data_IF_954695327615
#
_entry.id   IF_954695327615
#
_cell.length_a   1.000
_cell.length_b   1.000
_cell.length_c   1.000
_cell.angle_alpha   90.00
_cell.angle_beta   90.00
_cell.angle_gamma   90.00
#
_symmetry.space_group_name_H-M   'P 1'
#
loop_
_entity.id
_entity.type
_entity.pdbx_description
1 polymer ?
#
# COMPACT_ATOMS: atom_id res chain seq x y z
N UNK A 1 13.13 25.16 -20.45
CA UNK A 1 11.87 25.22 -19.75
C UNK A 1 12.52 24.67 -18.53
N UNK A 2 12.09 25.04 -17.37
CA UNK A 2 12.16 23.87 -16.26
C UNK A 2 11.10 22.78 -16.82
N UNK A 3 11.92 21.24 -16.13
CA UNK A 3 11.34 19.94 -16.12
C UNK A 3 10.58 20.05 -14.74
N UNK A 4 9.99 21.09 -14.26
CA UNK A 4 9.33 20.30 -13.07
C UNK A 4 7.89 19.83 -13.27
N UNK A 5 7.35 18.95 -12.20
CA UNK A 5 6.19 18.46 -12.56
C UNK A 5 5.09 19.66 -11.79
N UNK A 6 4.29 19.44 -12.62
CA UNK A 6 2.69 20.50 -12.08
C UNK A 6 1.40 19.50 -11.67
N UNK A 7 0.94 20.32 -11.21
CA UNK A 7 -0.93 20.02 -11.61
C UNK A 7 -1.78 21.07 -12.61
N UNK A 8 -2.48 21.10 -13.59
CA UNK A 8 -2.77 21.91 -14.06
C UNK A 8 -4.22 22.55 -13.84
N UNK A 9 -4.90 23.74 -13.30
CA UNK A 9 -6.05 23.91 -12.87
C UNK A 9 -6.40 24.81 -14.27
N UNK A 10 -7.93 23.91 -14.14
CA UNK A 10 -8.86 24.56 -15.13
C UNK A 10 -10.51 24.73 -14.44
N UNK A 11 -11.02 25.66 -14.65
CA UNK A 11 -12.43 25.97 -14.38
C UNK A 11 -13.78 25.76 -15.12
N UNK A 12 -14.79 25.60 -15.09
CA UNK A 12 -16.15 25.76 -15.73
C UNK A 12 -16.95 25.55 -15.01
N UNK A 13 -18.12 26.37 -15.60
CA UNK A 13 -19.37 26.24 -15.27
C UNK A 13 -20.55 25.09 -15.73
N UNK A 14 -19.93 24.44 -16.31
CA UNK A 14 -20.37 23.12 -17.35
C UNK A 14 -19.57 22.06 -17.85
N UNK A 15 -19.91 21.03 -17.47
CA UNK A 15 -19.26 19.87 -17.20
C UNK A 15 -18.38 19.98 -18.66
N UNK A 16 -19.20 20.16 -20.04
CA UNK A 16 -18.62 19.35 -20.71
C UNK A 16 -17.97 20.50 -22.32
N UNK A 17 -17.98 22.04 -22.13
CA UNK A 17 -17.81 22.88 -21.99
C UNK A 17 -17.38 23.94 -21.10
N UNK A 18 -16.86 25.02 -21.78
CA UNK A 18 -16.43 26.50 -21.17
C UNK A 18 -15.16 26.50 -20.03
N UNK A 19 -13.94 25.12 -20.44
CA UNK A 19 -13.45 24.85 -19.47
C UNK A 19 -11.70 25.79 -20.23
N UNK A 20 -11.52 26.93 -18.73
CA UNK A 20 -10.17 28.04 -18.97
C UNK A 20 -9.39 26.98 -18.26
N UNK A 21 -8.51 27.42 -18.71
CA UNK A 21 -6.79 27.49 -18.06
C UNK A 21 -6.98 28.25 -16.74
N UNK A 22 -6.70 28.29 -15.59
CA UNK A 22 -6.68 29.28 -14.43
C UNK A 22 -5.36 29.33 -14.56
N UNK A 23 -4.35 28.32 -14.12
CA UNK A 23 -2.89 28.11 -14.01
C UNK A 23 -2.75 26.60 -13.48
N UNK A 24 -1.19 27.16 -13.17
CA UNK A 24 -0.59 25.89 -12.64
C UNK A 24 -0.72 25.65 -10.37
N UNK A 25 -0.76 25.22 -10.11
CA UNK A 25 -0.93 24.74 -8.75
C UNK A 25 0.65 24.78 -7.99
N UNK A 26 0.21 26.01 -7.34
CA UNK A 26 1.38 26.51 -6.67
C UNK A 26 1.40 25.58 -5.29
N UNK A 27 2.74 24.73 -5.24
CA UNK A 27 2.73 23.92 -3.69
C UNK A 27 4.14 24.52 -3.03
N UNK A 28 4.28 25.16 -1.91
CA UNK A 28 5.52 26.09 -1.88
C UNK A 28 6.34 25.03 -1.17
N UNK A 29 7.98 24.78 -1.40
CA UNK A 29 8.09 23.76 -0.87
C UNK A 29 8.70 22.38 -1.41
N UNK A 30 7.83 22.39 -2.94
CA UNK A 30 7.45 21.10 -3.75
C UNK A 30 7.52 21.58 -5.03
N UNK A 31 8.51 22.94 -5.33
CA UNK A 31 8.40 23.17 -6.60
C UNK A 31 9.25 22.39 -7.24
N UNK A 32 10.23 21.75 -6.97
CA UNK A 32 11.22 20.63 -7.74
C UNK A 32 11.23 19.34 -7.55
N UNK A 33 9.70 19.06 -7.03
CA UNK A 33 9.51 17.83 -6.85
C UNK A 33 9.07 16.54 -7.87
N UNK A 34 10.38 16.15 -8.68
CA UNK A 34 10.05 15.55 -9.36
C UNK A 34 9.93 15.98 -11.08
N UNK A 35 10.13 15.50 -11.55
CA UNK A 35 9.94 16.17 -13.14
C UNK A 35 8.13 15.96 -13.93
N UNK A 36 7.62 15.14 -13.20
CA UNK A 36 5.90 14.96 -13.64
C UNK A 36 5.48 14.17 -12.12
N UNK A 37 4.48 15.33 -12.16
CA UNK A 37 3.05 14.54 -11.26
C UNK A 37 2.26 13.74 -12.11
N UNK A 38 2.16 12.74 -11.91
CA UNK A 38 1.12 11.75 -12.57
C UNK A 38 -0.31 11.78 -11.13
N UNK A 39 -1.47 11.08 -11.78
CA UNK A 39 -2.45 10.95 -11.31
C UNK A 39 -2.82 12.02 -9.83
N UNK A 40 -2.70 13.60 -9.79
CA UNK A 40 -3.02 14.48 -9.01
C UNK A 40 -4.45 14.58 -8.76
N UNK A 41 -4.68 14.42 -7.26
CA UNK A 41 -5.84 14.98 -6.86
C UNK A 41 -5.84 15.81 -5.57
N UNK A 42 -6.78 16.35 -5.46
CA UNK A 42 -7.17 17.14 -4.35
C UNK A 42 -8.33 16.72 -3.45
N UNK A 43 -8.22 16.36 -2.70
CA UNK A 43 -9.29 15.75 -1.66
C UNK A 43 -9.35 16.18 -0.51
N UNK A 44 -10.78 16.45 0.13
CA UNK A 44 -10.85 17.09 1.39
C UNK A 44 -11.73 15.99 2.69
N UNK A 45 -10.85 15.60 3.33
CA UNK A 45 -11.50 14.80 4.96
C UNK A 45 -11.94 15.24 5.49
N UNK A 46 -12.93 15.55 6.20
CA UNK A 46 -13.49 16.64 7.15
C UNK A 46 -13.24 18.60 6.43
N UNK A 47 -12.33 18.96 7.86
CA UNK A 47 -11.75 20.07 7.02
C UNK A 47 -10.25 19.80 6.51
N UNK A 48 -9.54 18.83 6.49
CA UNK A 48 -8.62 18.87 5.85
C UNK A 48 -8.32 18.53 4.30
N UNK A 49 -7.96 19.46 4.08
CA UNK A 49 -7.01 18.93 2.18
C UNK A 49 -6.01 17.78 2.03
N UNK A 50 -6.09 17.25 1.56
CA UNK A 50 -5.03 16.77 1.01
C UNK A 50 -4.60 16.57 -0.63
N UNK A 51 -3.75 16.70 -0.85
CA UNK A 51 -3.13 16.52 -2.56
C UNK A 51 -2.46 15.53 -2.10
N UNK A 52 -2.93 14.31 -2.98
CA UNK A 52 -2.16 12.90 -3.39
C UNK A 52 -1.82 12.98 -4.50
N UNK A 53 -0.79 12.48 -5.04
CA UNK A 53 -0.16 12.62 -6.62
C UNK A 53 0.91 11.57 -6.37
N UNK A 54 1.79 11.34 -7.91
CA UNK A 54 2.53 10.14 -7.78
C UNK A 54 3.82 10.87 -8.50
N UNK A 55 4.89 11.96 -7.69
CA UNK A 55 5.95 12.33 -8.56
C UNK A 55 7.07 11.35 -9.15
N UNK A 56 7.15 11.77 -10.06
CA UNK A 56 7.86 10.71 -11.07
C UNK A 56 9.56 11.07 -10.79
N UNK A 57 10.57 10.43 -11.35
CA UNK A 57 11.72 10.40 -11.50
C UNK A 57 12.99 11.25 -10.10
N UNK A 58 12.77 11.09 -8.92
CA UNK A 58 12.99 11.64 -7.65
C UNK A 58 13.48 10.00 -6.94
N UNK A 59 14.60 10.41 -6.07
CA UNK A 59 15.04 9.50 -5.20
C UNK A 59 14.33 9.89 -3.72
N UNK A 60 13.59 8.73 -3.24
CA UNK A 60 13.32 8.79 -1.51
C UNK A 60 14.32 8.24 -0.75
N UNK A 61 14.57 8.50 0.24
CA UNK A 61 15.16 7.80 1.53
C UNK A 61 14.27 6.50 1.69
N UNK A 62 15.22 5.51 2.04
CA UNK A 62 14.87 3.91 2.46
C UNK A 62 13.73 3.03 1.16
N UNK A 63 13.82 4.18 -0.12
CA UNK A 63 12.83 3.54 -1.18
C UNK A 63 13.76 2.71 -1.80
N UNK A 64 15.22 2.02 -2.08
CA UNK A 64 15.93 1.79 -2.89
C UNK A 64 15.96 2.47 -3.99
N UNK A 65 16.18 2.06 -5.22
CA UNK A 65 16.21 2.48 -6.60
C UNK A 65 15.31 3.72 -7.23
N UNK A 66 13.85 2.71 -6.38
CA UNK A 66 12.86 3.30 -6.99
C UNK A 66 12.51 4.92 -7.29
N UNK A 67 12.20 5.26 -8.36
CA UNK A 67 12.28 6.57 -8.53
C UNK A 67 10.61 7.46 -8.81
N UNK A 68 9.91 6.35 -9.22
CA UNK A 68 8.36 6.42 -9.16
C UNK A 68 7.54 6.31 -7.99
N UNK A 69 7.05 7.38 -6.82
CA UNK A 69 6.84 7.17 -6.00
C UNK A 69 5.28 7.64 -5.94
N UNK A 70 4.25 7.37 -5.22
CA UNK A 70 2.92 7.40 -4.54
C UNK A 70 2.81 7.97 -3.23
N UNK A 71 1.99 8.95 -3.10
CA UNK A 71 1.99 9.73 -1.68
C UNK A 71 1.11 11.19 -1.65
N UNK A 72 1.40 11.91 -0.38
CA UNK A 72 0.39 12.73 -0.53
C UNK A 72 1.08 13.68 0.43
N UNK A 73 0.20 14.97 0.31
CA UNK A 73 0.85 16.29 1.42
C UNK A 73 -0.36 16.19 1.86
N UNK A 74 -0.23 16.88 3.09
CA UNK A 74 -1.60 17.35 3.82
C UNK A 74 -1.40 18.91 4.07
N UNK A 75 -2.74 20.03 4.20
CA UNK A 75 -2.12 21.25 3.92
C UNK A 75 -3.83 21.99 3.24
N UNK A 76 -3.19 23.46 2.87
CA UNK A 76 -4.79 23.95 2.66
C UNK A 76 -4.79 24.53 1.36
N UNK A 77 -5.77 24.05 0.49
CA UNK A 77 -5.94 24.50 -0.75
C UNK A 77 -6.33 26.32 -0.88
N UNK A 78 -6.16 27.15 -1.21
CA UNK A 78 -6.56 28.02 -1.34
C UNK A 78 -6.71 28.48 -2.94
N UNK A 79 -7.91 28.10 -3.77
CA UNK A 79 -8.53 28.22 -5.32
C UNK A 79 -8.52 29.54 -5.92
N UNK A 80 -8.69 31.05 -4.82
CA UNK A 80 -8.13 32.27 -5.61
C UNK A 80 -6.76 32.11 -5.90
N UNK A 81 -6.11 31.64 -5.50
CA UNK A 81 -5.12 32.03 -5.68
C UNK A 81 -4.38 30.59 -6.57
N UNK A 82 -4.87 29.49 -6.61
CA UNK A 82 -4.15 28.33 -6.72
C UNK A 82 -2.79 28.02 -6.18
N UNK A 83 -3.52 28.07 -4.60
CA UNK A 83 -2.00 27.15 -3.73
C UNK A 83 -2.79 26.81 -2.73
N UNK A 84 -2.06 25.63 -2.85
CA UNK A 84 -1.67 24.33 -2.16
C UNK A 84 -1.15 24.47 -0.46
N UNK A 85 -0.90 24.97 0.26
CA UNK A 85 0.05 25.20 1.12
C UNK A 85 0.18 23.83 2.00
N UNK A 86 1.23 23.44 2.05
CA UNK A 86 1.65 22.00 3.03
C UNK A 86 1.73 22.49 4.53
N UNK A 87 1.03 21.31 5.12
CA UNK A 87 1.37 21.33 6.15
C UNK A 87 1.86 20.18 7.29
N UNK A 88 3.27 20.46 6.11
CA UNK A 88 4.30 19.27 6.69
C UNK A 88 4.52 18.66 5.84
N UNK A 89 5.64 17.76 5.41
CA UNK A 89 6.09 16.74 4.87
C UNK A 89 5.45 15.87 3.65
N UNK A 90 6.15 15.64 2.68
CA UNK A 90 5.62 14.54 1.88
C UNK A 90 5.33 13.40 2.41
N UNK A 91 4.18 12.69 2.20
CA UNK A 91 4.30 10.81 3.06
C UNK A 91 3.97 10.12 1.97
N UNK A 92 4.58 8.96 2.00
CA UNK A 92 4.63 8.31 1.08
C UNK A 92 3.61 7.41 1.43
N UNK A 93 2.37 6.34 0.75
CA UNK A 93 0.96 6.20 1.02
C UNK A 93 1.32 4.62 1.20
N UNK A 94 2.39 4.37 0.43
CA UNK A 94 2.36 2.85 0.63
C UNK A 94 3.84 2.18 1.10
N UNK A 95 4.52 1.95 2.22
CA UNK A 95 6.03 1.32 2.12
C UNK A 95 6.04 0.27 1.79
N UNK A 96 5.38 -0.28 0.98
CA UNK A 96 6.09 -1.80 0.35
C UNK A 96 6.40 -1.66 -1.26
N UNK A 97 6.50 -2.35 -2.23
CA UNK A 97 7.53 -2.32 -3.13
C UNK A 97 6.21 -2.05 -4.25
N UNK A 98 5.15 -2.72 -4.56
CA UNK A 98 4.24 -2.49 -5.90
C UNK A 98 2.70 -1.59 -5.23
N UNK A 99 3.10 -0.41 -4.92
CA UNK A 99 1.54 0.18 -5.25
C UNK A 99 2.39 1.85 -5.74
N UNK A 100 0.94 1.73 -7.06
CA UNK A 100 1.23 3.46 -7.89
C UNK A 100 -0.52 4.01 -8.33
N UNK A 101 -0.19 5.05 -8.58
CA UNK A 101 -1.36 5.35 -9.34
C UNK A 101 -2.67 5.54 -8.44
N UNK A 102 -2.61 5.78 -7.21
CA UNK A 102 -3.72 5.46 -6.20
C UNK A 102 -4.78 7.01 -6.41
N UNK A 103 -5.69 6.36 -6.61
CA UNK A 103 -7.07 7.07 -6.59
C UNK A 103 -8.05 7.39 -5.50
N UNK A 104 -8.34 7.87 -5.05
CA UNK A 104 -9.44 7.68 -3.91
C UNK A 104 -11.24 8.61 -4.08
N UNK A 105 -11.65 8.24 -3.73
CA UNK A 105 -13.31 8.88 -3.71
C UNK A 105 -14.01 9.11 -2.53
N UNK A 106 -13.97 10.57 -2.67
CA UNK A 106 -14.50 11.42 -0.67
C UNK A 106 -16.35 11.05 -1.29
N UNK A 107 -17.08 10.70 -0.25
CA UNK A 107 -18.48 11.11 -0.37
C UNK A 107 -19.26 9.72 0.01
N UNK A 108 -19.43 8.87 0.81
CA UNK A 108 -19.68 7.81 1.26
C UNK A 108 -20.37 7.79 2.27
N UNK A 109 -21.35 9.26 2.40
CA UNK A 109 -22.37 9.55 3.55
C UNK A 109 -21.13 9.90 4.72
N UNK A 110 -20.11 10.08 4.86
CA UNK A 110 -19.17 10.29 6.04
C UNK A 110 -18.57 11.27 5.31
N UNK A 111 -18.37 12.63 5.41
CA UNK A 111 -17.36 13.49 4.66
C UNK A 111 -15.72 13.33 5.51
N UNK A 112 -15.56 12.61 6.44
CA UNK A 112 -14.20 12.26 7.24
C UNK A 112 -13.97 11.05 6.39
N UNK A 113 -14.21 10.70 5.91
CA UNK A 113 -13.84 9.17 5.12
C UNK A 113 -13.86 9.28 3.50
N UNK A 114 -12.56 8.68 2.66
CA UNK A 114 -12.72 8.04 1.45
C UNK A 114 -12.39 6.56 1.37
N UNK A 115 -12.84 6.00 -0.06
CA UNK A 115 -12.53 4.70 -0.29
C UNK A 115 -11.19 4.91 -1.68
N UNK A 116 -10.09 4.43 -1.20
CA UNK A 116 -8.28 4.55 -1.97
C UNK A 116 -8.79 3.15 -2.73
N UNK A 117 -8.06 3.05 -4.11
CA UNK A 117 -8.09 2.10 -4.53
C UNK A 117 -6.23 2.38 -5.46
N UNK A 118 -5.56 1.61 -5.19
CA UNK A 118 -3.95 1.90 -6.27
C UNK A 118 -3.96 0.83 -7.12
N UNK A 119 -3.05 0.93 -8.08
CA UNK A 119 -2.26 0.28 -8.74
C UNK A 119 -1.24 -0.98 -8.19
N UNK A 120 -1.17 -2.18 -7.99
CA UNK A 120 -0.04 -2.86 -7.24
C UNK A 120 0.73 -2.95 -8.33
N UNK A 121 1.59 -2.04 -8.74
CA UNK A 121 2.44 -1.97 -9.86
C UNK A 121 3.15 -0.70 -9.55
N UNK A 122 4.21 -0.69 -10.33
CA UNK A 122 5.40 0.77 -10.58
C UNK A 122 5.51 0.89 -11.87
N UNK A 123 5.31 2.17 -12.88
CA UNK A 123 5.82 2.68 -13.60
C UNK A 123 7.45 1.63 -14.08
N UNK A 124 7.87 1.89 -15.25
CA UNK A 124 9.16 1.46 -15.47
C UNK A 124 9.90 0.31 -14.88
N UNK A 125 9.33 -0.77 -14.90
CA UNK A 125 9.51 -1.84 -14.29
C UNK A 125 8.82 -3.13 -14.49
N UNK A 126 9.59 -4.57 -14.61
CA UNK A 126 8.69 -5.74 -15.25
C UNK A 126 8.49 -6.59 -14.29
N UNK A 127 7.52 -7.60 -14.30
CA UNK A 127 6.92 -8.49 -13.78
C UNK A 127 7.44 -10.17 -14.79
N UNK A 128 7.36 -11.06 -13.27
CA UNK A 128 7.50 -12.23 -14.35
C UNK A 128 5.94 -12.88 -15.01
N UNK A 129 5.04 -12.24 -14.42
CA UNK A 129 3.41 -12.46 -16.05
C UNK A 129 3.07 -12.21 -16.99
N UNK A 130 4.18 -10.92 -16.90
CA UNK A 130 4.45 -10.20 -18.34
C UNK A 130 4.71 -11.46 -19.80
N UNK A 131 5.34 -12.99 -19.23
CA UNK A 131 5.49 -14.15 -20.06
C UNK A 131 4.08 -14.35 -20.38
N UNK A 132 3.13 -14.36 -19.73
CA UNK A 132 1.90 -14.48 -19.55
C UNK A 132 1.15 -14.15 -20.51
N UNK A 133 1.44 -13.25 -20.78
CA UNK A 133 0.60 -12.11 -21.65
C UNK A 133 -0.55 -10.85 -20.65
N UNK A 134 -0.28 -11.02 -19.11
CA UNK A 134 -0.66 -10.16 -18.58
C UNK A 134 0.28 -9.23 -17.19
N UNK A 135 -0.73 -8.27 -16.82
CA UNK A 135 0.52 -7.62 -16.04
C UNK A 135 -0.79 -6.72 -15.00
N UNK A 136 -0.08 -6.63 -13.70
CA UNK A 136 -0.36 -5.70 -12.83
C UNK A 136 -2.38 -6.39 -11.72
N UNK A 137 -2.45 -5.69 -11.18
CA UNK A 137 -4.17 -6.17 -10.37
C UNK A 137 -4.15 -4.72 -9.71
N UNK A 138 -5.31 -4.37 -8.90
CA UNK A 138 -5.80 -3.11 -7.88
C UNK A 138 -5.32 -3.82 -6.56
N UNK A 139 -4.89 -2.67 -5.84
CA UNK A 139 -5.11 -3.10 -4.54
C UNK A 139 -6.07 -3.47 -3.64
N UNK A 140 -6.03 -4.31 -2.73
CA UNK A 140 -7.57 -4.16 -1.84
C UNK A 140 -8.31 -2.70 -1.46
N UNK A 141 -9.22 -2.39 -1.62
CA UNK A 141 -10.52 -0.97 -1.36
C UNK A 141 -9.65 -0.47 0.22
N UNK A 142 -9.27 0.15 0.02
CA UNK A 142 -9.13 0.80 1.90
C UNK A 142 -9.78 1.94 2.02
N UNK A 143 -10.41 2.11 2.94
CA UNK A 143 -10.86 3.41 3.69
C UNK A 143 -10.02 4.28 4.37
N UNK A 144 -9.72 5.40 3.73
CA UNK A 144 -9.28 6.21 4.11
C UNK A 144 -9.53 7.43 4.96
N UNK A 145 -8.80 7.31 6.15
CA UNK A 145 -9.44 8.56 7.18
C UNK A 145 -7.71 9.36 7.59
N UNK A 146 -8.17 10.64 8.13
CA UNK A 146 -7.42 11.54 8.91
C UNK A 146 -6.75 10.98 10.15
N UNK A 147 -5.46 11.48 10.98
CA UNK A 147 -5.24 11.11 12.13
C UNK A 147 -3.84 11.65 12.54
N UNK A 148 -3.85 12.73 13.05
CA UNK A 148 -2.83 13.60 13.58
C UNK A 148 -2.40 14.25 12.42
N UNK A 149 -1.22 14.01 11.62
CA UNK A 149 -0.49 14.73 10.28
C UNK A 149 -0.59 13.47 9.62
N UNK A 150 -0.92 12.09 9.35
CA UNK A 150 -1.52 11.06 8.70
C UNK A 150 -2.40 10.85 8.07
N UNK A 151 -2.16 10.48 7.17
CA UNK A 151 -3.30 9.61 6.42
C UNK A 151 -3.39 7.65 6.96
N UNK A 152 -4.54 7.39 7.64
CA UNK A 152 -4.46 5.63 7.81
C UNK A 152 -5.53 5.22 7.06
N UNK A 153 -4.93 3.88 6.76
CA UNK A 153 -5.56 3.20 5.81
C UNK A 153 -5.90 1.68 6.05
N UNK A 154 -7.57 1.58 5.98
CA UNK A 154 -7.77 0.52 6.65
C UNK A 154 -8.08 -0.56 5.81
N UNK A 155 -8.21 -1.79 5.37
CA UNK A 155 -9.25 -2.57 4.74
C UNK A 155 -10.54 -2.38 4.70
N UNK A 156 -11.40 -2.51 3.67
CA UNK A 156 -12.80 -1.86 4.29
C UNK A 156 -13.34 -3.24 4.56
N UNK A 157 -14.17 -2.51 5.87
CA UNK A 157 -15.04 -3.40 6.61
C UNK A 157 -15.49 -4.87 5.98
N UNK A 158 -16.33 -4.42 4.81
CA UNK A 158 -17.22 -5.53 3.95
C UNK A 158 -16.20 -6.70 3.82
N UNK A 159 -15.16 -6.63 3.46
CA UNK A 159 -14.06 -7.67 3.09
C UNK A 159 -13.75 -8.88 3.84
N UNK A 160 -14.27 -8.60 4.82
CA UNK A 160 -14.98 -9.75 6.04
C UNK A 160 -15.88 -10.67 5.45
N UNK A 161 -16.49 -10.00 4.44
CA UNK A 161 -17.57 -10.71 3.58
C UNK A 161 -17.24 -11.71 2.93
N UNK A 162 -15.86 -11.86 2.39
CA UNK A 162 -15.20 -12.66 1.96
C UNK A 162 -14.34 -13.63 2.77
N UNK A 163 -14.55 -13.66 3.91
CA UNK A 163 -14.20 -14.99 4.61
C UNK A 163 -14.94 -16.56 4.39
N UNK A 164 -13.87 -17.32 4.28
CA UNK A 164 -14.80 -18.27 4.10
C UNK A 164 -14.68 -19.32 5.30
N UNK A 165 -13.36 -20.09 4.88
CA UNK A 165 -12.99 -21.33 6.73
C UNK A 165 -11.88 -20.34 7.52
N UNK A 166 -12.40 -20.90 8.30
CA UNK A 166 -11.18 -20.06 9.71
C UNK A 166 -9.98 -21.95 9.44
N UNK A 167 -9.18 -21.15 9.59
CA UNK A 167 -8.12 -21.75 9.84
C UNK A 167 -7.72 -22.26 10.92
N UNK A 168 -7.80 -23.34 12.11
CA UNK A 168 -7.20 -23.46 13.32
C UNK A 168 -5.88 -23.99 13.19
N UNK A 169 -4.97 -23.03 13.42
CA UNK A 169 -3.48 -23.52 13.81
C UNK A 169 -3.67 -24.72 15.11
N UNK A 170 -3.52 -25.79 14.74
CA UNK A 170 -3.10 -26.81 16.02
C UNK A 170 -1.82 -26.15 16.12
N UNK A 171 -1.48 -26.30 17.71
CA UNK A 171 0.04 -26.18 18.19
C UNK A 171 0.75 -27.70 17.87
N UNK A 172 1.93 -27.80 16.68
CA UNK A 172 2.69 -28.76 16.56
C UNK A 172 2.23 -28.52 15.03
N UNK A 173 3.73 -28.88 14.17
CA UNK A 173 4.80 -29.16 14.46
C UNK A 173 5.92 -28.09 13.97
N UNK A 174 7.16 -27.78 14.49
CA UNK A 174 7.92 -26.96 14.03
C UNK A 174 7.57 -25.43 13.63
N UNK A 175 6.08 -25.39 13.32
CA UNK A 175 5.88 -23.25 13.09
C UNK A 175 5.49 -23.07 12.08
N UNK A 176 5.75 -24.76 11.03
CA UNK A 176 5.20 -23.78 9.62
C UNK A 176 4.12 -24.71 9.39
N UNK A 177 3.30 -23.76 8.25
CA UNK A 177 1.84 -24.39 8.08
C UNK A 177 1.70 -24.07 6.64
N UNK A 178 0.59 -24.79 5.63
CA UNK A 178 0.09 -24.90 4.55
C UNK A 178 -0.50 -23.21 4.24
N UNK A 179 0.29 -22.72 3.56
CA UNK A 179 -0.44 -20.85 3.39
C UNK A 179 -1.59 -21.26 2.22
N UNK A 180 -2.72 -20.80 2.19
CA UNK A 180 -3.94 -20.97 1.23
C UNK A 180 -3.51 -19.72 0.35
N UNK A 181 -4.01 -20.34 -1.10
CA UNK A 181 -3.77 -19.28 -2.17
C UNK A 181 -4.59 -18.02 -2.11
N UNK A 182 -5.44 -17.99 -1.07
CA UNK A 182 -5.68 -16.36 -1.13
C UNK A 182 -6.23 -16.56 0.84
N UNK A 183 -5.84 -15.78 1.69
CA UNK A 183 -5.98 -15.60 2.47
C UNK A 183 -5.93 -14.46 3.56
N UNK A 184 -6.80 -14.65 4.79
CA UNK A 184 -7.01 -13.17 5.38
C UNK A 184 -6.27 -13.42 6.95
N UNK A 185 -5.04 -12.88 7.40
CA UNK A 185 -4.47 -13.51 8.77
C UNK A 185 -4.51 -12.04 9.59
N UNK A 186 -4.85 -11.38 10.51
CA UNK A 186 -5.17 -11.06 11.34
C UNK A 186 -4.43 -11.47 12.56
N UNK A 187 -3.44 -11.09 13.75
CA UNK A 187 -2.37 -10.96 14.82
C UNK A 187 -2.52 -9.85 15.36
N UNK A 188 -3.19 -9.94 17.01
CA UNK A 188 -2.93 -9.29 17.96
C UNK A 188 -1.13 -9.43 18.53
N UNK A 189 -0.78 -8.75 18.56
CA UNK A 189 1.19 -8.72 19.41
C UNK A 189 0.55 -7.97 20.32
N UNK A 190 1.62 -8.84 21.79
CA UNK A 190 1.84 -8.04 22.39
C UNK A 190 3.46 -7.58 22.71
N UNK A 191 3.80 -6.83 23.50
CA UNK A 191 5.21 -6.37 23.47
C UNK A 191 5.98 -7.32 23.64
N UNK A 192 7.16 -7.57 22.31
CA UNK A 192 8.12 -8.70 21.63
C UNK A 192 8.74 -8.47 20.43
N UNK A 193 9.70 -9.23 19.69
CA UNK A 193 9.80 -9.10 18.78
C UNK A 193 8.88 -9.91 17.93
N UNK A 194 8.84 -9.82 16.83
CA UNK A 194 7.60 -10.72 15.71
C UNK A 194 8.36 -10.86 14.52
N UNK A 195 8.22 -12.07 14.53
CA UNK A 195 8.97 -12.35 12.39
C UNK A 195 7.68 -13.35 11.67
N UNK A 196 7.52 -13.25 10.89
CA UNK A 196 6.07 -14.16 10.14
C UNK A 196 7.18 -14.50 8.72
N UNK A 197 6.81 -15.45 8.32
CA UNK A 197 7.36 -15.82 6.82
C UNK A 197 6.49 -16.30 6.12
N UNK A 198 6.53 -15.82 4.79
CA UNK A 198 5.07 -16.16 3.66
C UNK A 198 5.62 -16.71 2.43
N UNK A 199 5.29 -17.87 1.73
CA UNK A 199 5.50 -18.15 0.37
C UNK A 199 7.23 -18.94 1.12
N UNK A 200 7.08 -19.74 1.86
CA UNK A 200 8.10 -20.50 2.70
C UNK A 200 8.17 -21.64 1.63
N UNK A 201 9.30 -22.73 1.77
CA UNK A 201 8.98 -23.78 1.55
C UNK A 201 8.62 -24.92 2.58
N UNK A 202 8.17 -26.29 2.67
CA UNK A 202 8.11 -26.75 3.51
C UNK A 202 8.96 -26.92 4.48
N UNK A 203 10.40 -26.55 4.90
CA UNK A 203 10.86 -26.36 5.69
C UNK A 203 11.08 -25.41 6.65
N UNK A 204 10.00 -24.07 5.94
CA UNK A 204 10.40 -22.66 6.36
C UNK A 204 11.29 -22.07 6.26
N UNK A 205 11.51 -22.37 4.79
CA UNK A 205 13.03 -21.52 4.52
C UNK A 205 12.51 -20.66 3.00
N UNK A 206 12.98 -19.76 2.86
CA UNK A 206 13.07 -18.53 1.94
C UNK A 206 11.44 -18.08 2.05
N UNK A 207 11.45 -17.60 1.30
CA UNK A 207 9.65 -16.57 1.39
C UNK A 207 10.10 -14.86 1.18
N UNK A 208 8.88 -14.53 2.10
CA UNK A 208 8.85 -13.07 2.30
C UNK A 208 8.37 -13.13 3.64
N UNK A 209 10.03 -12.11 4.84
CA UNK A 209 9.59 -12.16 6.04
C UNK A 209 9.33 -10.77 6.30
N UNK A 210 8.41 -10.91 7.07
CA UNK A 210 7.86 -9.76 7.91
C UNK A 210 8.44 -9.78 9.22
N UNK A 211 9.42 -9.10 9.66
CA UNK A 211 9.95 -9.17 10.58
C UNK A 211 9.89 -7.53 11.77
N UNK A 212 9.86 -7.82 13.20
CA UNK A 212 9.02 -6.13 13.59
C UNK A 212 10.17 -6.71 14.97
N UNK A 213 11.27 -5.37 14.96
CA UNK A 213 12.54 -5.09 16.09
C UNK A 213 11.91 -4.43 17.15
N UNK A 214 11.08 -4.93 18.74
CA UNK A 214 11.10 -4.45 19.50
C UNK A 214 11.98 -3.36 19.97
N UNK A 215 13.11 -3.68 20.41
CA UNK A 215 14.07 -2.63 20.78
C UNK A 215 14.35 -1.62 19.89
N UNK A 216 14.51 -1.81 18.41
CA UNK A 216 14.38 -0.17 17.39
C UNK A 216 13.07 0.11 17.43
N UNK A 217 11.87 -0.79 17.97
CA UNK A 217 10.61 -0.14 17.03
C UNK A 217 10.19 0.11 15.60
N UNK A 218 10.63 -1.18 14.73
CA UNK A 218 10.65 -0.71 13.32
C UNK A 218 10.04 -2.22 12.71
N UNK A 219 9.69 -1.93 11.57
CA UNK A 219 9.11 -3.30 10.98
C UNK A 219 9.72 -3.19 9.59
N UNK A 220 10.12 -4.18 9.02
CA UNK A 220 10.93 -4.72 8.20
C UNK A 220 9.95 -5.94 7.39
N UNK A 221 10.08 -5.38 6.10
CA UNK A 221 9.58 -6.10 5.08
C UNK A 221 10.43 -6.33 3.90
N UNK A 222 10.98 -7.99 3.73
CA UNK A 222 12.09 -8.42 3.05
C UNK A 222 11.19 -9.44 1.90
N UNK A 223 11.70 -9.07 0.51
CA UNK A 223 11.49 -10.38 -0.42
C UNK A 223 12.57 -10.91 -0.91
N UNK A 224 13.45 -10.91 -0.59
CA UNK A 224 14.97 -11.66 -0.80
C UNK A 224 15.07 -13.18 -0.40
N UNK A 225 14.50 -13.51 0.06
CA UNK A 225 14.30 -14.95 0.30
C UNK A 225 13.55 -15.67 -0.60
N UNK A 226 12.77 -15.25 -1.32
CA UNK A 226 12.00 -15.61 -2.90
C UNK A 226 13.11 -16.29 -3.73
N UNK A 227 12.63 -17.13 -4.17
CA UNK A 227 13.40 -18.18 -5.19
C UNK A 227 13.54 -17.19 -6.48
N UNK A 228 12.37 -16.64 -6.80
CA UNK A 228 12.30 -15.84 -7.99
C UNK A 228 12.21 -14.40 -7.36
N UNK A 229 13.17 -13.97 -8.03
CA UNK A 229 13.89 -12.17 -7.71
C UNK A 229 13.41 -11.71 -9.52
N UNK A 230 12.83 -10.27 -8.84
CA UNK A 230 12.54 -8.98 -9.98
C UNK A 230 12.72 -8.18 -9.58
N UNK A 231 12.78 -6.83 -10.27
CA UNK A 231 13.10 -5.51 -10.19
C UNK A 231 14.39 -4.98 -9.06
N UNK A 232 15.38 -6.12 -9.16
CA UNK A 232 16.58 -5.67 -8.16
C UNK A 232 16.64 -4.50 -7.56
N UNK A 233 17.18 -3.40 -8.80
CA UNK A 233 17.24 -2.40 -9.23
C UNK A 233 16.02 -1.47 -7.37
N UNK A 234 15.30 -1.67 -7.60
CA UNK A 234 14.26 -1.21 -6.45
C UNK A 234 14.56 -1.64 -4.96
N UNK A 235 15.64 -2.81 -5.01
CA UNK A 235 16.18 -3.66 -3.56
C UNK A 235 14.83 -4.38 -2.87
N UNK A 236 15.20 -5.34 -1.96
CA UNK A 236 14.38 -6.55 -1.32
C UNK A 236 13.62 -6.28 -0.17
N UNK A 237 14.15 -4.27 0.43
CA UNK A 237 13.53 -4.68 1.56
C UNK A 237 13.07 -3.04 2.03
N UNK A 238 11.83 -2.98 2.44
CA UNK A 238 11.35 -2.17 3.32
C UNK A 238 10.89 -1.95 4.78
N UNK A 239 11.48 -0.86 5.12
CA UNK A 239 11.70 -0.47 6.53
C UNK A 239 10.69 0.45 7.09
N UNK A 240 10.22 0.52 8.12
CA UNK A 240 9.56 1.51 8.57
C UNK A 240 9.32 1.68 10.10
N UNK A 241 9.85 2.74 11.25
CA UNK A 241 10.00 3.35 12.63
C UNK A 241 8.15 3.01 13.06
N UNK A 242 7.98 2.41 13.76
CA UNK A 242 6.63 2.66 14.30
C UNK A 242 6.27 3.27 15.92
N UNK A 243 6.09 4.45 15.95
CA UNK A 243 6.28 5.22 16.96
C UNK A 243 5.62 4.51 18.25
N UNK A 244 4.60 3.74 18.23
CA UNK A 244 3.85 3.19 19.33
C UNK A 244 4.23 1.55 19.58
N UNK A 245 4.73 1.41 18.84
CA UNK A 245 5.30 -0.16 18.47
C UNK A 245 4.50 -0.98 18.02
N UNK A 246 4.84 -2.35 17.82
CA UNK A 246 3.07 -3.40 17.06
C UNK A 246 2.46 -3.42 18.30
N UNK A 247 1.32 -3.49 17.54
CA UNK A 247 0.37 -4.27 18.19
C UNK A 247 -0.91 -5.24 17.43
N UNK A 248 -0.89 -4.44 16.40
CA UNK A 248 -1.75 -5.24 15.50
C UNK A 248 -1.13 -5.45 13.81
N UNK A 249 -1.39 -6.90 13.13
CA UNK A 249 -1.26 -6.78 11.65
C UNK A 249 -2.62 -7.64 11.62
N UNK A 250 -3.03 -7.33 10.05
CA UNK A 250 -3.86 -7.03 9.23
C UNK A 250 -3.36 -7.74 7.95
N UNK A 251 -3.22 -9.08 7.70
CA UNK A 251 -2.68 -9.16 6.41
C UNK A 251 -3.37 -10.14 5.19
N UNK A 252 -2.94 -10.18 3.82
CA UNK A 252 -3.66 -10.45 2.77
C UNK A 252 -2.84 -11.16 2.16
N UNK A 253 -2.96 -12.21 2.03
CA UNK A 253 -2.54 -13.10 0.71
C UNK A 253 -3.20 -13.63 -0.29
N UNK A 254 -2.85 -13.30 -2.01
CA UNK A 254 -3.60 -13.81 -3.41
C UNK A 254 -2.52 -14.86 -3.91
N UNK A 255 -2.74 -15.21 -4.87
CA UNK A 255 -1.70 -15.78 -5.40
C UNK A 255 -0.28 -15.40 -6.00
N UNK A 256 -0.51 -14.01 -6.36
CA UNK A 256 0.72 -13.46 -6.58
C UNK A 256 0.89 -11.81 -5.61
N UNK A 257 0.43 -11.79 -5.01
CA UNK A 257 0.27 -10.83 -4.24
C UNK A 257 0.44 -10.78 -2.83
N UNK A 258 0.85 -9.97 -1.45
CA UNK A 258 0.67 -9.77 -0.35
C UNK A 258 0.49 -8.33 0.20
N UNK A 259 -0.72 -8.09 0.40
CA UNK A 259 -1.05 -6.42 1.57
C UNK A 259 -0.58 -6.60 2.90
N UNK A 260 0.05 -6.12 3.73
CA UNK A 260 0.34 -5.58 4.89
C UNK A 260 -0.10 -4.71 5.94
N UNK A 261 -1.11 -4.71 6.31
CA UNK A 261 -1.79 -3.47 7.46
C UNK A 261 -1.19 -3.52 8.74
N UNK A 262 -0.52 -2.16 9.10
CA UNK A 262 0.39 -2.51 10.70
C UNK A 262 -0.60 -1.63 11.32
N UNK A 263 -0.87 -1.65 12.37
CA UNK A 263 -1.32 -1.27 13.75
C UNK A 263 -2.63 -0.25 13.38
N UNK A 264 -3.81 -1.06 12.72
CA UNK A 264 -4.81 -0.94 11.84
C UNK A 264 -4.52 1.00 11.22
N UNK A 265 -3.81 0.66 9.99
CA UNK A 265 -3.34 1.53 9.51
C UNK A 265 -2.13 2.64 9.86
N UNK A 266 -1.84 2.21 10.42
CA UNK A 266 -0.27 2.99 10.44
C UNK A 266 0.64 3.32 9.72
N UNK A 267 0.69 2.26 8.66
CA UNK A 267 1.69 2.24 7.68
C UNK A 267 0.93 0.69 6.90
N UNK A 268 1.08 0.33 5.83
CA UNK A 268 1.01 -0.37 4.61
C UNK A 268 1.67 -0.62 4.05
N UNK A 269 2.03 -2.32 3.45
CA UNK A 269 3.17 -2.34 2.90
C UNK A 269 2.49 -3.61 1.26
N UNK A 270 2.62 -3.33 0.36
CA UNK A 270 1.80 -4.10 -0.93
C UNK A 270 2.71 -4.47 -1.74
N UNK A 271 2.78 -5.44 -2.16
CA UNK A 271 3.91 -6.28 -2.54
C UNK A 271 3.45 -7.29 -3.75
N UNK A 272 4.25 -7.33 -5.24
CA UNK A 272 3.76 -8.54 -6.13
C UNK A 272 4.64 -9.25 -5.55
N UNK A 273 4.65 -10.72 -5.46
CA UNK A 273 5.25 -11.94 -5.06
C UNK A 273 4.37 -12.98 -6.35
N UNK A 274 6.04 -13.83 -6.32
CA UNK A 274 5.81 -14.89 -7.52
C UNK A 274 6.56 -16.46 -6.84
N UNK A 275 5.74 -17.05 -6.34
CA UNK A 275 5.82 -18.12 -5.54
C UNK A 275 5.98 -19.24 -6.37
N UNK A 276 7.29 -20.04 -6.52
CA UNK A 276 7.45 -21.20 -6.94
C UNK A 276 6.51 -22.46 -6.54
N UNK A 277 5.78 -23.66 -6.92
CA UNK A 277 5.12 -24.78 -6.47
C UNK A 277 5.33 -24.95 -5.49
N UNK A 278 7.14 -24.64 -4.79
CA UNK A 278 7.34 -25.24 -3.34
C UNK A 278 7.31 -24.17 -2.08
N UNK A 279 6.58 -22.85 -2.49
CA UNK A 279 6.81 -21.53 -1.82
C UNK A 279 4.93 -21.44 -1.61
N UNK A 280 4.42 -22.21 -0.78
CA UNK A 280 3.01 -22.62 -0.64
C UNK A 280 3.03 -22.50 1.06
N UNK A 281 3.85 -22.58 2.20
CA UNK A 281 3.91 -22.79 3.27
C UNK A 281 3.93 -21.25 4.36
N UNK A 282 3.76 -21.14 5.45
CA UNK A 282 3.72 -19.58 6.46
C UNK A 282 4.68 -20.51 7.65
N UNK A 283 5.50 -19.08 8.45
CA UNK A 283 5.49 -18.76 9.66
C UNK A 283 4.93 -18.28 10.46
N UNK A 284 4.86 -18.22 11.90
CA UNK A 284 4.60 -17.04 12.41
C UNK A 284 5.57 -17.29 14.05
N UNK A 285 6.11 -16.60 14.28
CA UNK A 285 6.70 -16.55 15.40
C UNK A 285 6.61 -15.09 16.54
N UNK A 286 6.76 -14.85 17.71
CA UNK A 286 6.62 -14.46 18.67
C UNK A 286 5.09 -14.24 19.60
N UNK A 287 5.15 -13.83 20.55
CA UNK A 287 3.79 -13.35 21.07
C UNK A 287 2.78 -12.98 20.68
N UNK A 288 1.93 -13.56 19.83
CA UNK A 288 0.98 -13.30 19.09
C UNK A 288 0.04 -14.16 19.25
N UNK A 289 -1.28 -13.51 19.02
CA UNK A 289 -2.70 -14.25 18.97
C UNK A 289 -3.05 -14.26 16.70
N UNK A 290 -2.86 -15.40 16.21
CA UNK A 290 -3.06 -14.97 15.28
C UNK A 290 -4.59 -15.47 14.96
N UNK A 291 -5.74 -15.21 13.98
CA UNK A 291 -6.76 -15.66 13.54
C UNK A 291 -6.86 -15.53 12.13
N UNK A 292 -7.02 -17.02 11.17
CA UNK A 292 -6.48 -17.09 10.05
C UNK A 292 -8.20 -17.76 8.97
N UNK A 293 -8.34 -17.23 8.24
CA UNK A 293 -9.70 -17.34 7.25
C UNK A 293 -8.59 -17.36 5.82
N UNK A 294 -9.24 -18.70 4.99
CA UNK A 294 -9.67 -18.49 3.50
C UNK A 294 -10.40 -17.38 3.52
N UNK A 295 -10.12 -17.21 2.00
CA UNK A 295 -10.84 -16.08 1.30
C UNK A 295 -11.47 -16.34 -0.21
N UNK A 296 -12.95 -16.44 -0.04
CA UNK A 296 -13.76 -16.86 -1.47
C UNK A 296 -13.37 -15.54 -2.20
N UNK A 297 -13.58 -16.39 -3.89
CA UNK A 297 -13.49 -15.24 -5.04
C UNK A 297 -13.98 -14.19 -4.95
N UNK A 298 -13.34 -12.85 -5.27
CA UNK A 298 -14.14 -11.56 -4.64
C UNK A 298 -14.72 -10.93 -6.36
N UNK A 299 -14.33 -11.87 -7.44
CA UNK A 299 -14.92 -11.51 -8.57
C UNK A 299 -15.83 -13.35 -8.83
N UNK A 300 -17.06 -12.70 -9.46
CA UNK A 300 -17.74 -14.28 -10.01
C UNK A 300 -17.05 -13.60 -11.65
N UNK A 301 -17.03 -14.90 -12.62
CA UNK A 301 -16.81 -15.12 -14.22
C UNK A 301 -18.39 -14.16 -14.81
N UNK A 302 -18.77 -13.82 -13.78
CA UNK A 302 -20.44 -13.65 -14.73
C UNK A 302 -19.80 -12.02 -15.33
N UNK A 303 -19.45 -11.47 -16.35
CA UNK A 303 -19.18 -10.62 -17.32
C UNK A 303 -20.39 -10.27 -17.21
N UNK A 304 -21.13 -9.06 -16.73
CA UNK A 304 -22.68 -8.40 -17.01
C UNK A 304 -22.24 -7.62 -18.40
N UNK A 305 -21.99 -8.51 -19.72
CA UNK A 305 -21.66 -7.68 -21.03
C UNK A 305 -22.94 -7.60 -21.09
#
# INVERSE_FOLDING_TARGET
KSKDGCALMYASDDLQHGWEFKGELKVPGYEHFGDMWECPSIEQFGNQDVLLFCPQHLTLPGRGGSRNHNGYILGTMNWDTLTFTPDGQFHVLDFGFDSYAAACANNLQEAEKAILIGWMGVPDVSYPTDEEDWAGCLTLPRELTVRGRRLVQRPLPELKKLRDERIIMKAGDGGCYRLPKAAEIELDCRPGDVELDFFTDSEGKGGVTIRYDETKKEIVVDRSGMKLTFNEEEGFSRTRPLEAGLNHLRIFVDASSIEIFVNDGDAVFTSRVFPTEEEHHFRIWGDVFPRLWTLKRAIRDHFLI
#
